data_IF_658172517693
#
_entry.id   IF_658172517693
#
_cell.length_a   1.000
_cell.length_b   1.000
_cell.length_c   1.000
_cell.angle_alpha   90.00
_cell.angle_beta   90.00
_cell.angle_gamma   90.00
#
_symmetry.space_group_name_H-M   'P 1'
#
loop_
_entity.id
_entity.type
_entity.pdbx_description
1 polymer ?
#
# COMPACT_ATOMS: atom_id res chain seq x y z
N UNK A 1 -24.08 -14.38 -16.16
CA UNK A 1 -23.23 -14.48 -15.09
C UNK A 1 -22.10 -13.31 -15.11
N UNK A 2 -21.71 -13.21 -14.10
CA UNK A 2 -20.66 -11.46 -13.77
C UNK A 2 -19.20 -12.36 -13.89
N UNK A 3 -18.85 -11.26 -15.08
CA UNK A 3 -17.33 -11.28 -14.96
C UNK A 3 -16.40 -10.43 -14.29
N UNK A 4 -15.68 -11.57 -13.82
CA UNK A 4 -14.43 -10.66 -12.73
C UNK A 4 -13.44 -10.14 -13.41
N UNK A 5 -13.50 -8.72 -13.18
CA UNK A 5 -12.31 -7.77 -13.92
C UNK A 5 -11.32 -7.39 -13.12
N UNK A 6 -10.92 -8.18 -12.11
CA UNK A 6 -10.07 -7.84 -11.59
C UNK A 6 -9.45 -9.82 -10.63
N UNK A 7 -8.36 -9.57 -10.55
CA UNK A 7 -7.50 -10.50 -9.71
C UNK A 7 -7.70 -10.32 -8.47
N UNK A 8 -8.05 -11.13 -7.52
CA UNK A 8 -7.52 -11.24 -6.26
C UNK A 8 -6.45 -12.25 -5.50
N UNK A 9 -5.70 -11.90 -4.99
CA UNK A 9 -4.22 -11.90 -4.98
C UNK A 9 -4.41 -12.60 -3.07
N UNK A 10 -3.37 -13.41 -3.18
CA UNK A 10 -3.72 -13.77 -1.67
C UNK A 10 -1.78 -13.60 -1.11
N UNK A 11 -1.75 -12.70 0.01
CA UNK A 11 -0.67 -12.70 0.07
C UNK A 11 -0.82 -12.61 2.11
N UNK A 12 1.01 -13.76 2.27
CA UNK A 12 0.96 -13.56 3.44
C UNK A 12 1.67 -12.24 4.28
N UNK A 13 1.46 -11.92 5.14
CA UNK A 13 2.39 -11.02 5.79
C UNK A 13 3.48 -11.50 6.89
N UNK A 14 4.34 -10.66 7.13
CA UNK A 14 5.65 -10.84 8.51
C UNK A 14 5.00 -11.92 9.79
N UNK A 15 3.65 -11.04 10.36
CA UNK A 15 3.22 -12.24 11.39
C UNK A 15 2.95 -13.06 11.12
N UNK A 16 2.62 -13.71 9.43
CA UNK A 16 1.85 -15.11 9.45
C UNK A 16 0.90 -14.33 9.37
N UNK A 17 -0.26 -13.78 9.36
CA UNK A 17 -1.76 -13.21 8.31
C UNK A 17 -1.49 -13.05 7.31
N UNK A 18 -3.32 -13.49 7.04
CA UNK A 18 -2.85 -13.55 5.16
C UNK A 18 -4.31 -13.02 4.63
N UNK A 19 -3.80 -11.74 3.70
CA UNK A 19 -4.61 -11.10 3.37
C UNK A 19 -5.07 -11.28 1.86
N UNK A 20 -6.22 -10.98 1.47
CA UNK A 20 -6.46 -11.15 -0.06
C UNK A 20 -6.53 -9.83 -0.45
N UNK A 21 -5.62 -9.31 -1.49
CA UNK A 21 -5.83 -8.50 -2.27
C UNK A 21 -6.36 -8.05 -3.55
N UNK A 22 -6.87 -7.27 -3.67
CA UNK A 22 -7.60 -6.56 -4.81
C UNK A 22 -7.65 -5.27 -4.99
N UNK A 23 -8.56 -4.74 -6.35
CA UNK A 23 -8.20 -3.50 -6.53
C UNK A 23 -9.57 -2.68 -5.62
N UNK A 24 -9.22 -1.80 -5.20
CA UNK A 24 -9.92 -0.74 -4.33
C UNK A 24 -11.21 -0.06 -5.13
N UNK A 25 -12.36 0.08 -4.40
CA UNK A 25 -13.16 0.74 -4.88
C UNK A 25 -12.88 2.12 -4.95
N UNK A 26 -13.23 2.71 -5.62
CA UNK A 26 -13.54 3.86 -6.29
C UNK A 26 -13.47 5.25 -4.80
N UNK A 27 -14.38 4.81 -4.38
CA UNK A 27 -14.58 5.56 -2.80
C UNK A 27 -13.12 5.38 -1.75
N UNK A 28 -12.57 4.20 -2.07
CA UNK A 28 -11.50 3.78 -0.98
C UNK A 28 -9.88 3.95 -2.10
N UNK A 29 -10.19 3.97 -3.17
CA UNK A 29 -9.37 4.34 -4.32
C UNK A 29 -8.66 6.16 -3.80
N UNK A 30 -9.82 7.23 -3.70
CA UNK A 30 -9.44 8.12 -3.58
C UNK A 30 -8.86 8.57 -2.07
N UNK A 31 -9.26 7.90 -1.67
CA UNK A 31 -8.74 8.11 -0.25
C UNK A 31 -7.00 7.41 -0.02
N UNK A 32 -6.83 6.61 -0.57
CA UNK A 32 -5.42 6.63 -1.07
C UNK A 32 -4.83 7.01 -1.26
N UNK A 33 -5.14 7.57 -2.53
CA UNK A 33 -4.44 8.23 -3.63
C UNK A 33 -3.94 10.03 -2.81
N UNK A 34 -5.16 10.36 -2.06
CA UNK A 34 -5.02 11.48 -1.14
C UNK A 34 -3.81 11.56 -0.30
N UNK A 35 -3.65 9.98 0.19
CA UNK A 35 -2.26 9.14 1.49
C UNK A 35 -1.29 10.04 0.20
N UNK A 36 -1.13 9.41 -0.65
CA UNK A 36 -0.11 8.91 -1.33
C UNK A 36 0.61 10.53 -1.91
N UNK A 37 -0.20 11.18 -1.96
CA UNK A 37 0.08 12.36 -2.29
C UNK A 37 1.22 12.87 -1.32
N UNK A 38 0.86 13.14 -0.37
CA UNK A 38 1.86 13.20 0.45
C UNK A 38 3.80 12.79 0.27
N UNK A 39 3.59 11.55 -0.05
CA UNK A 39 4.74 11.06 -0.57
C UNK A 39 5.61 12.27 -1.20
N UNK A 40 5.23 12.90 -2.28
CA UNK A 40 5.98 14.09 -2.97
C UNK A 40 6.62 15.10 -1.33
N UNK A 41 5.58 15.55 -0.89
CA UNK A 41 5.79 16.72 0.19
C UNK A 41 7.01 15.70 1.10
N UNK A 42 7.35 14.67 1.04
CA UNK A 42 8.54 13.57 1.96
C UNK A 42 9.90 14.27 2.04
N UNK A 43 10.30 14.43 2.90
CA UNK A 43 11.96 14.70 2.86
C UNK A 43 13.05 13.91 3.23
N UNK A 44 12.67 12.91 3.93
CA UNK A 44 13.62 11.90 4.02
C UNK A 44 12.56 10.58 3.74
N UNK A 45 13.53 9.31 3.50
CA UNK A 45 13.12 7.82 3.22
C UNK A 45 11.99 7.54 4.37
N UNK A 46 11.89 7.78 5.35
CA UNK A 46 11.79 7.21 6.16
C UNK A 46 9.91 7.98 6.83
N UNK A 47 9.75 9.16 6.16
CA UNK A 47 8.81 10.23 6.00
C UNK A 47 7.77 9.24 4.80
N UNK A 48 8.51 9.05 3.83
CA UNK A 48 8.41 8.15 2.26
C UNK A 48 7.88 6.93 3.00
N UNK A 49 8.47 5.99 3.15
CA UNK A 49 7.91 4.88 4.29
C UNK A 49 6.76 4.95 5.04
N UNK A 50 6.38 5.83 6.15
CA UNK A 50 5.39 6.57 6.41
C UNK A 50 3.90 6.43 5.68
N UNK A 51 4.46 7.32 4.65
CA UNK A 51 3.17 6.99 3.66
C UNK A 51 2.79 6.53 2.97
N UNK A 52 3.74 5.40 2.32
CA UNK A 52 3.10 4.07 1.68
C UNK A 52 2.86 3.09 3.61
N UNK A 53 2.80 3.41 4.05
CA UNK A 53 2.22 2.57 5.22
C UNK A 53 1.10 3.00 5.80
N UNK A 54 0.86 4.03 5.68
CA UNK A 54 -0.51 4.81 5.62
C UNK A 54 -1.39 4.42 4.49
N UNK A 55 -1.02 4.01 3.25
CA UNK A 55 -1.55 3.91 2.09
C UNK A 55 -2.22 2.10 2.18
N UNK A 56 -0.78 1.71 2.88
CA UNK A 56 -1.97 0.26 3.25
C UNK A 56 -2.81 0.23 3.72
N UNK A 57 -2.38 0.97 5.01
CA UNK A 57 -3.49 0.61 5.99
C UNK A 57 -4.72 0.99 5.52
N UNK A 58 -4.82 2.01 4.61
CA UNK A 58 -6.52 2.50 3.96
C UNK A 58 -6.73 0.65 3.26
N UNK A 59 -6.04 0.34 2.51
CA UNK A 59 -5.85 -0.79 1.46
C UNK A 59 -6.47 -2.09 2.55
N UNK A 60 -6.01 -2.07 3.80
CA UNK A 60 -6.03 -3.09 4.94
C UNK A 60 -7.31 -3.19 5.41
N UNK A 61 -7.70 -2.05 5.56
CA UNK A 61 -8.59 -1.54 6.97
C UNK A 61 -9.57 -2.57 6.74
N UNK A 62 -10.28 -3.08 5.72
CA UNK A 62 -11.46 -3.85 5.77
C UNK A 62 -11.12 -5.34 5.98
N UNK A 63 -10.22 -5.79 5.84
CA UNK A 63 -9.59 -7.04 5.78
C UNK A 63 -8.83 -7.45 7.80
N UNK A 64 -8.17 -5.99 7.68
CA UNK A 64 -7.49 -6.34 9.11
C UNK A 64 -7.53 -5.45 10.20
N UNK A 65 -8.60 -4.73 10.41
CA UNK A 65 -8.70 -3.78 11.10
C UNK A 65 -8.19 -3.42 12.67
N UNK A 66 -7.74 -4.46 13.25
CA UNK A 66 -7.14 -4.49 14.02
C UNK A 66 -5.81 -4.33 14.54
N UNK A 67 -4.88 -4.55 12.94
CA UNK A 67 -3.59 -4.70 12.76
C UNK A 67 -4.04 -3.34 12.31
N UNK A 68 -4.44 -2.77 11.21
CA UNK A 68 -4.23 -1.38 11.37
C UNK A 68 -4.42 -0.23 12.05
N UNK A 69 -4.91 -0.87 12.95
CA UNK A 69 -5.67 0.10 14.42
C UNK A 69 -4.23 0.38 15.42
N UNK A 70 -3.51 -1.07 15.01
CA UNK A 70 -2.13 -0.95 15.77
C UNK A 70 -0.96 -0.66 15.10
N UNK A 71 -0.43 0.63 15.00
CA UNK A 71 0.70 0.88 14.20
C UNK A 71 1.99 0.43 13.84
N UNK A 72 2.41 -0.25 15.18
CA UNK A 72 3.81 -0.87 15.78
C UNK A 72 3.25 -2.37 15.30
N UNK A 73 2.34 -2.95 15.19
CA UNK A 73 1.93 -4.50 14.78
C UNK A 73 2.06 -4.30 13.24
N UNK A 74 1.39 -3.10 12.55
CA UNK A 74 1.26 -3.08 11.18
C UNK A 74 2.67 -3.03 10.62
N UNK A 75 3.58 -2.07 11.67
CA UNK A 75 5.16 -2.01 10.82
C UNK A 75 5.76 -3.39 10.56
N UNK A 76 5.42 -3.57 11.79
CA UNK A 76 5.88 -5.70 12.08
C UNK A 76 5.76 -6.49 10.98
N UNK A 77 4.69 -6.44 10.57
CA UNK A 77 3.74 -7.07 9.68
C UNK A 77 4.29 -6.85 8.41
N UNK A 78 4.36 -6.01 7.87
CA UNK A 78 5.25 -5.22 6.52
C UNK A 78 6.42 -5.38 6.80
N UNK A 79 6.81 -5.56 5.01
CA UNK A 79 8.03 -5.19 4.67
C UNK A 79 7.68 -4.81 3.18
N UNK A 80 8.61 -4.25 2.54
CA UNK A 80 9.36 -3.17 0.95
C UNK A 80 8.08 -4.12 0.40
N UNK A 81 8.92 -5.80 -0.07
CA UNK A 81 8.14 -5.81 -1.08
C UNK A 81 6.86 -6.78 -0.98
N UNK A 82 6.07 -6.55 0.19
CA UNK A 82 4.98 -6.64 0.32
C UNK A 82 4.05 -5.34 0.58
N UNK A 83 5.09 -4.30 0.72
CA UNK A 83 4.31 -2.97 0.87
C UNK A 83 3.84 -2.75 -0.84
N UNK A 84 5.26 -3.35 -1.87
CA UNK A 84 4.86 -3.16 -3.14
C UNK A 84 3.77 -3.68 -3.77
N UNK A 85 3.82 -4.84 -3.47
CA UNK A 85 2.83 -5.86 -3.98
C UNK A 85 1.38 -5.02 -3.43
N UNK A 86 1.21 -5.06 -2.69
CA UNK A 86 -0.08 -4.21 -1.95
C UNK A 86 -0.74 -3.04 -2.91
N UNK A 87 0.61 -2.02 -2.80
CA UNK A 87 0.22 -0.68 -3.89
C UNK A 87 0.13 -1.29 -5.44
N UNK A 88 0.58 -2.16 -5.68
CA UNK A 88 0.50 -2.53 -7.01
C UNK A 88 -1.28 -2.93 -7.39
N UNK A 89 -1.30 -3.81 -6.23
CA UNK A 89 -2.73 -5.15 -6.49
C UNK A 89 -4.11 -3.79 -6.10
N UNK A 90 -4.02 -3.22 -5.23
CA UNK A 90 -5.13 -2.13 -4.44
C UNK A 90 -4.99 -1.11 -5.40
N UNK A 91 -3.94 -0.39 -5.25
CA UNK A 91 -3.84 0.73 -5.89
C UNK A 91 -3.91 1.08 -8.18
N UNK A 92 -3.41 -0.21 -8.10
CA UNK A 92 -2.89 -0.16 -10.07
C UNK A 92 -1.78 0.35 -10.09
N UNK A 93 -1.19 0.43 -9.17
CA UNK A 93 0.42 1.23 -9.13
C UNK A 93 1.45 0.40 -9.70
N UNK A 94 2.31 0.20 -10.56
CA UNK A 94 2.79 -0.47 -11.36
C UNK A 94 4.39 -0.35 -10.70
N UNK A 95 4.42 -0.70 -9.41
CA UNK A 95 5.50 -0.63 -8.30
C UNK A 95 7.24 -1.19 -9.60
N UNK A 96 6.44 -1.64 -10.34
CA UNK A 96 8.06 -2.58 -11.30
C UNK A 96 8.88 -1.84 -12.03
N UNK A 97 7.82 -0.64 -12.92
CA UNK A 97 8.28 0.60 -13.41
C UNK A 97 9.31 1.27 -12.46
N UNK A 98 10.87 1.13 -12.96
CA UNK A 98 11.81 1.90 -12.40
C UNK A 98 11.62 3.41 -11.93
N UNK A 99 11.40 4.12 -13.45
CA UNK A 99 10.74 5.55 -13.29
C UNK A 99 10.10 5.89 -11.88
N UNK A 100 8.90 4.73 -11.80
CA UNK A 100 7.94 5.17 -10.93
C UNK A 100 8.27 5.45 -9.35
N UNK A 101 9.10 4.63 -9.36
CA UNK A 101 9.74 4.10 -8.73
C UNK A 101 10.60 5.15 -7.50
N UNK A 102 11.41 5.08 -8.39
CA UNK A 102 12.31 6.17 -8.64
C UNK A 102 12.29 7.79 -7.88
N UNK A 103 11.08 7.83 -8.77
CA UNK A 103 10.58 9.09 -8.79
C UNK A 103 9.92 9.51 -7.06
N UNK A 104 8.98 8.42 -6.45
CA UNK A 104 9.30 8.13 -5.33
C UNK A 104 10.29 8.04 -4.49
N UNK A 105 11.21 7.72 -4.26
CA UNK A 105 12.27 7.89 -3.44
C UNK A 105 12.87 9.22 -3.91
N UNK A 106 13.20 9.44 -4.79
CA UNK A 106 13.55 11.09 -5.39
C UNK A 106 13.04 11.97 -4.78
N UNK A 107 11.45 11.84 -4.43
CA UNK A 107 11.08 12.80 -3.79
C UNK A 107 10.81 12.67 -2.41
N UNK A 108 11.20 11.94 -2.12
CA UNK A 108 11.74 12.13 -0.56
C UNK A 108 13.19 12.17 -0.30
N UNK A 109 14.05 12.31 -1.04
CA UNK A 109 15.39 12.76 -1.04
C UNK A 109 15.35 14.41 -0.95
N UNK A 110 14.64 15.00 -2.04
CA UNK A 110 14.84 16.52 -1.93
C UNK A 110 13.73 17.30 -1.00
#
# INVERSE_FOLDING_TARGET
MATTVYSVEEVTLQNGSTVKLKPLSIKELRKFMIVLQEASNSTTEDQTLDVLIDAVAVALEKQLPELVANRDALEDALDVPTINRILEVCGGIKMDDPNLLAAAVLAGQN
#
